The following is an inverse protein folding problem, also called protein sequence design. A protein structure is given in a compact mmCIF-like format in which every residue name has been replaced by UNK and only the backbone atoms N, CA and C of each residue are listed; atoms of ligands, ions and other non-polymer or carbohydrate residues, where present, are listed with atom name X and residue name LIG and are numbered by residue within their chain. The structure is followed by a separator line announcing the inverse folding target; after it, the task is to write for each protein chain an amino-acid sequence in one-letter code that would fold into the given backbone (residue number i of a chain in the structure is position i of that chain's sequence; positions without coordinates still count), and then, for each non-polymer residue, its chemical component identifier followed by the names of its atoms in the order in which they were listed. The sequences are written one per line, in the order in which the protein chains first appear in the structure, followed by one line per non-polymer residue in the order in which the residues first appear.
data_IF_390355619072
#
_entry.id   IF_390355619072
#
_cell.length_a   1.000
_cell.length_b   1.000
_cell.length_c   1.000
_cell.angle_alpha   90.00
_cell.angle_beta   90.00
_cell.angle_gamma   90.00
#
_symmetry.space_group_name_H-M   'P 1'
#
loop_
_entity.id
_entity.type
_entity.pdbx_description
1 polymer ?
#
# COMPACT_ATOMS: atom_id res chain seq x y z
N UNK A 1 36.06 6.83 -30.85
CA UNK A 1 34.30 7.09 -30.01
C UNK A 1 34.28 8.34 -30.05
N UNK A 2 33.65 9.22 -30.27
CA UNK A 2 32.89 10.66 -30.45
C UNK A 2 31.45 10.47 -30.88
N UNK A 3 30.66 11.12 -30.17
CA UNK A 3 29.25 11.65 -30.39
C UNK A 3 28.70 12.65 -31.60
N UNK A 4 27.31 12.09 -31.76
CA UNK A 4 26.91 13.35 -32.49
C UNK A 4 25.33 13.34 -31.69
N UNK A 5 25.31 14.53 -30.98
CA UNK A 5 24.00 15.04 -30.44
C UNK A 5 22.88 15.30 -31.46
N UNK A 6 21.52 14.98 -30.34
CA UNK A 6 20.10 15.71 -31.60
C UNK A 6 19.73 15.96 -30.24
N UNK A 7 18.81 17.33 -30.29
CA UNK A 7 18.18 18.35 -29.36
C UNK A 7 16.92 17.55 -29.44
N UNK A 8 16.24 17.95 -28.22
CA UNK A 8 14.90 18.54 -27.23
C UNK A 8 13.79 18.43 -28.29
N UNK A 9 12.83 17.13 -28.36
CA UNK A 9 11.45 17.58 -28.23
C UNK A 9 10.22 17.00 -26.86
N UNK A 10 10.17 18.41 -26.31
CA UNK A 10 9.06 18.34 -25.23
C UNK A 10 8.71 17.46 -23.94
N UNK A 11 9.46 18.26 -23.35
CA UNK A 11 8.78 18.40 -21.41
C UNK A 11 7.45 18.14 -21.70
N UNK A 12 6.63 16.90 -21.74
CA UNK A 12 5.38 17.02 -21.36
C UNK A 12 5.20 15.85 -20.14
N UNK A 13 4.45 16.22 -18.88
CA UNK A 13 4.18 15.23 -18.48
C UNK A 13 4.35 14.69 -17.65
N UNK A 14 4.72 14.30 -16.37
CA UNK A 14 4.53 13.52 -15.21
C UNK A 14 5.68 12.94 -14.80
N UNK A 15 6.33 13.26 -13.38
CA UNK A 15 6.82 12.57 -12.32
C UNK A 15 5.50 11.46 -12.25
N UNK A 16 5.46 10.21 -12.46
CA UNK A 16 5.13 9.36 -11.48
C UNK A 16 6.16 7.99 -12.42
N UNK A 17 7.04 8.10 -11.68
CA UNK A 17 7.98 7.00 -11.18
C UNK A 17 7.28 5.56 -10.92
N UNK A 18 6.93 5.05 -11.63
CA UNK A 18 6.72 3.83 -11.93
C UNK A 18 6.76 2.40 -10.70
N UNK A 19 6.54 2.32 -9.94
CA UNK A 19 6.85 1.65 -8.77
C UNK A 19 6.72 0.61 -9.38
N UNK A 20 7.50 -0.06 -10.17
CA UNK A 20 7.48 -1.18 -11.00
C UNK A 20 8.29 -2.32 -11.30
N UNK A 21 8.74 -2.43 -10.10
CA UNK A 21 10.19 -3.53 -10.01
C UNK A 21 10.44 -3.31 -8.40
N UNK A 22 9.14 -4.46 -8.16
CA UNK A 22 8.89 -5.07 -6.78
C UNK A 22 10.34 -6.50 -7.25
N UNK A 23 11.67 -6.32 -6.77
CA UNK A 23 12.57 -7.36 -6.83
C UNK A 23 12.45 -8.56 -5.91
N UNK A 24 11.66 -9.47 -6.50
CA UNK A 24 11.98 -11.06 -5.94
C UNK A 24 12.73 -11.65 -5.90
N UNK A 25 13.69 -11.36 -4.46
CA UNK A 25 14.75 -12.00 -4.48
C UNK A 25 14.24 -13.64 -4.30
N UNK A 26 14.48 -14.69 -5.48
CA UNK A 26 14.06 -16.22 -5.35
C UNK A 26 15.53 -16.31 -4.71
N UNK A 27 15.95 -16.01 -3.68
CA UNK A 27 16.85 -16.69 -3.19
C UNK A 27 16.00 -17.70 -1.88
N UNK A 28 16.60 -19.04 -1.95
CA UNK A 28 15.98 -19.89 -0.80
C UNK A 28 16.19 -19.13 0.76
N UNK A 29 14.93 -18.44 0.85
CA UNK A 29 14.76 -18.44 2.24
C UNK A 29 14.46 -19.31 3.09
N UNK A 30 15.28 -20.04 3.78
CA UNK A 30 15.10 -21.09 4.47
C UNK A 30 14.27 -20.73 5.88
N UNK A 31 12.78 -20.88 5.62
CA UNK A 31 12.54 -20.35 6.68
C UNK A 31 12.52 -21.96 7.33
N UNK A 32 13.64 -21.32 8.55
CA UNK A 32 13.14 -21.50 9.52
C UNK A 32 11.93 -21.38 10.72
N UNK A 33 11.47 -23.02 10.46
CA UNK A 33 10.03 -23.28 11.22
C UNK A 33 10.63 -23.17 12.85
N UNK A 34 10.10 -21.94 13.41
CA UNK A 34 10.37 -21.61 14.47
C UNK A 34 9.55 -22.37 15.32
N UNK A 35 9.39 -23.90 15.86
CA UNK A 35 8.41 -24.44 16.42
C UNK A 35 7.88 -23.38 17.66
N UNK A 36 7.42 -22.69 17.42
CA UNK A 36 6.20 -21.94 18.43
C UNK A 36 5.21 -22.25 19.42
N UNK A 37 5.34 -23.47 20.35
CA UNK A 37 4.06 -23.99 21.70
C UNK A 37 3.44 -23.40 21.87
N UNK A 38 2.52 -22.68 21.24
CA UNK A 38 1.54 -21.52 21.86
C UNK A 38 0.52 -22.98 22.85
N UNK A 39 0.87 -22.12 24.04
CA UNK A 39 -0.51 -22.85 24.64
C UNK A 39 -1.73 -22.57 24.42
N UNK A 40 -2.75 -23.43 24.56
CA UNK A 40 -4.06 -23.28 24.29
C UNK A 40 -4.63 -21.62 25.10
N UNK A 41 -4.33 -21.77 25.72
CA UNK A 41 -4.79 -19.81 26.36
C UNK A 41 -4.11 -18.90 25.65
N UNK A 42 -2.78 -19.18 25.58
CA UNK A 42 -2.17 -18.06 24.34
C UNK A 42 -2.68 -17.74 22.90
N UNK A 43 -2.82 -19.00 22.50
CA UNK A 43 -3.43 -18.96 21.04
C UNK A 43 -5.27 -18.46 21.27
N UNK A 44 -6.07 -18.81 22.29
CA UNK A 44 -7.05 -17.70 21.94
C UNK A 44 -7.01 -16.16 22.77
N UNK A 45 -6.32 -16.28 23.47
CA UNK A 45 -5.98 -14.27 23.64
C UNK A 45 -5.77 -13.59 22.29
N UNK A 46 -4.62 -14.68 21.79
CA UNK A 46 -4.39 -14.00 20.09
C UNK A 46 -5.33 -14.20 19.10
N UNK A 47 -6.47 -14.96 19.45
CA UNK A 47 -7.60 -15.03 18.37
C UNK A 47 -8.32 -13.69 19.29
N UNK A 48 -8.86 -13.57 20.15
CA UNK A 48 -9.45 -12.32 20.60
C UNK A 48 -9.10 -11.09 20.27
N UNK A 49 -7.52 -10.94 20.25
CA UNK A 49 -6.54 -9.75 19.80
C UNK A 49 -6.80 -9.47 18.30
N UNK A 50 -6.87 -10.54 17.45
CA UNK A 50 -7.14 -10.47 16.36
C UNK A 50 -8.61 -9.86 15.71
N UNK A 51 -9.50 -10.62 16.55
CA UNK A 51 -10.90 -10.23 16.14
C UNK A 51 -11.07 -8.52 16.84
N UNK A 52 -10.54 -8.25 17.51
CA UNK A 52 -10.86 -6.92 17.97
C UNK A 52 -10.56 -5.81 16.68
N UNK A 53 -8.89 -6.25 16.04
CA UNK A 53 -8.13 -5.49 15.20
C UNK A 53 -8.77 -5.49 13.81
N UNK A 54 -9.18 -6.78 13.27
CA UNK A 54 -10.09 -6.72 12.63
C UNK A 54 -11.57 -5.72 12.73
N UNK A 55 -11.85 -5.55 13.70
CA UNK A 55 -13.39 -4.59 13.81
C UNK A 55 -12.67 -3.36 13.84
N UNK A 56 -11.31 -2.69 14.24
CA UNK A 56 -10.95 -1.82 14.08
C UNK A 56 -10.63 -1.37 12.87
N UNK A 57 -10.11 -2.18 11.93
CA UNK A 57 -9.76 -2.28 10.60
C UNK A 57 -10.86 -1.54 9.87
N UNK A 58 -12.35 -2.52 9.81
CA UNK A 58 -13.41 -1.85 9.43
C UNK A 58 -13.55 -0.33 9.80
N UNK A 59 -13.38 -0.33 10.74
CA UNK A 59 -13.62 1.79 11.26
C UNK A 59 -12.96 2.22 10.24
N UNK A 60 -11.76 1.80 10.54
CA UNK A 60 -10.51 2.66 9.57
C UNK A 60 -10.91 2.57 8.11
N UNK A 61 -11.25 1.60 7.36
CA UNK A 61 -11.55 1.65 6.01
C UNK A 61 -13.13 2.78 5.91
N UNK A 62 -13.84 2.39 6.56
CA UNK A 62 -15.29 3.10 6.70
C UNK A 62 -14.47 4.73 6.67
N UNK A 63 -13.58 5.28 7.43
CA UNK A 63 -13.42 6.44 7.86
C UNK A 63 -12.81 7.59 6.40
N UNK A 64 -11.68 6.25 5.56
CA UNK A 64 -11.05 6.50 4.57
C UNK A 64 -12.12 6.98 3.47
N UNK A 65 -12.84 6.10 3.17
CA UNK A 65 -14.44 6.15 2.10
C UNK A 65 -14.91 7.08 2.56
N UNK A 66 -15.41 7.61 3.67
CA UNK A 66 -15.92 9.06 4.25
C UNK A 66 -14.88 10.17 3.59
N UNK A 67 -13.83 10.09 3.61
CA UNK A 67 -12.80 11.00 3.71
C UNK A 67 -12.74 11.07 1.91
N UNK A 68 -12.28 10.17 1.54
CA UNK A 68 -12.52 10.33 -0.22
C UNK A 68 -13.37 10.96 -0.52
N UNK A 69 -14.68 10.39 -0.17
CA UNK A 69 -16.19 11.18 -0.89
C UNK A 69 -16.11 12.29 -0.56
N UNK A 70 -15.87 13.11 1.14
CA UNK A 70 -15.94 14.46 1.19
C UNK A 70 -14.91 14.84 0.40
N UNK A 71 -13.69 14.59 -0.14
CA UNK A 71 -12.77 15.00 -0.91
C UNK A 71 -13.14 14.85 -2.32
N UNK A 72 -14.00 14.18 -3.13
CA UNK A 72 -14.77 13.99 -4.10
C UNK A 72 -15.71 15.15 -4.53
N UNK A 73 -16.29 15.58 -3.11
CA UNK A 73 -17.74 16.48 -3.29
C UNK A 73 -16.83 17.87 -3.79
N UNK A 74 -15.58 17.99 -2.81
CA UNK A 74 -14.93 19.42 -2.92
C UNK A 74 -14.56 19.32 -4.20
N UNK A 75 -13.93 18.21 -4.77
CA UNK A 75 -13.36 18.70 -6.66
C UNK A 75 -14.55 18.93 -7.63
N UNK A 76 -15.58 17.94 -7.14
CA UNK A 76 -17.49 18.54 -7.89
C UNK A 76 -17.43 20.01 -7.80
N UNK A 77 -17.07 20.38 -6.69
CA UNK A 77 -18.06 22.36 -6.74
C UNK A 77 -16.78 22.99 -7.07
N UNK A 78 -15.26 22.85 -7.14
CA UNK A 78 -14.33 23.63 -7.62
C UNK A 78 -14.46 23.09 -9.22
N UNK A 79 -14.83 22.20 -9.50
CA UNK A 79 -14.86 22.39 -10.84
C UNK A 79 -16.08 22.95 -11.88
N UNK A 80 -17.03 23.46 -10.86
CA UNK A 80 -18.05 24.17 -11.61
C UNK A 80 -17.86 25.65 -11.49
N UNK A 81 -16.93 25.60 -10.56
CA UNK A 81 -16.47 27.54 -10.84
C UNK A 81 -15.33 27.78 -12.00
#
# INVERSE_FOLDING_TARGET
GEIPTHPEEDVEGGEVQELGKIVTTTGDVDVVEEETHFTSASAQILIGEIMVCNRELEKIKENINNVEKRLNNIIDVLGRI
#
